data_IF_433996316571
#
_entry.id   IF_433996316571
#
_cell.length_a   1.000
_cell.length_b   1.000
_cell.length_c   1.000
_cell.angle_alpha   90.00
_cell.angle_beta   90.00
_cell.angle_gamma   90.00
#
_symmetry.space_group_name_H-M   'P 1'
#
loop_
_entity.id
_entity.type
_entity.pdbx_description
1 polymer ?
#
# COMPACT_ATOMS: atom_id res chain seq x y z
N UNK A 1 80.54 14.57 -0.86
CA UNK A 1 79.55 14.85 -0.05
C UNK A 1 78.57 14.56 -0.64
N UNK A 2 78.27 13.49 -0.33
CA UNK A 2 77.03 12.06 -0.73
C UNK A 2 75.39 12.99 -0.03
N UNK A 3 74.59 13.44 -0.82
CA UNK A 3 73.32 14.03 -0.28
C UNK A 3 72.47 12.62 -1.09
N UNK A 4 72.26 12.09 0.08
CA UNK A 4 70.73 10.98 -0.24
C UNK A 4 69.76 11.25 0.10
N UNK A 5 68.81 11.69 -1.08
CA UNK A 5 67.60 11.97 -0.82
C UNK A 5 66.57 10.69 -0.51
N UNK A 6 65.92 10.67 0.30
CA UNK A 6 64.87 9.22 0.91
C UNK A 6 63.57 9.88 0.25
N UNK A 7 63.13 9.02 -1.08
CA UNK A 7 61.86 9.18 -1.41
C UNK A 7 60.78 8.31 -0.39
N UNK A 8 60.23 9.06 0.61
CA UNK A 8 59.19 8.28 1.26
C UNK A 8 57.83 8.18 0.34
N UNK A 9 57.66 6.64 -0.26
CA UNK A 9 56.37 6.57 -1.15
C UNK A 9 55.17 6.29 -0.17
N UNK A 10 54.48 7.44 -0.07
CA UNK A 10 52.57 7.50 0.64
C UNK A 10 52.21 6.43 -0.02
N UNK A 11 51.81 4.99 0.39
CA UNK A 11 50.90 4.50 0.08
C UNK A 11 49.48 4.99 0.74
N UNK A 12 48.79 5.24 -0.56
CA UNK A 12 46.90 5.65 -0.31
C UNK A 12 46.65 4.18 0.21
N UNK A 13 46.28 3.87 0.88
CA UNK A 13 44.87 2.64 0.99
C UNK A 13 43.39 3.45 0.99
N UNK A 14 43.13 3.24 -0.58
CA UNK A 14 41.82 3.60 -0.55
C UNK A 14 41.17 2.07 0.12
N UNK A 15 40.33 2.95 1.22
CA UNK A 15 39.52 1.81 1.88
C UNK A 15 38.04 2.27 0.90
N UNK A 16 37.74 0.98 -0.03
CA UNK A 16 36.45 0.27 -0.51
C UNK A 16 35.41 0.39 0.43
N UNK A 17 34.80 1.12 1.06
CA UNK A 17 33.56 1.02 1.90
C UNK A 17 32.45 0.26 0.46
N UNK A 18 32.04 -1.33 1.16
CA UNK A 18 31.40 -1.83 0.65
C UNK A 18 29.71 -1.18 0.28
N UNK A 19 29.41 -0.68 -0.90
CA UNK A 19 28.24 0.22 -0.62
C UNK A 19 27.70 -1.61 -0.53
N UNK A 20 26.83 -1.82 0.42
CA UNK A 20 25.68 -2.52 0.91
C UNK A 20 24.43 -2.27 0.16
N UNK A 21 24.24 -3.24 -0.56
CA UNK A 21 23.13 -3.14 -1.38
C UNK A 21 22.29 -3.97 -1.01
N UNK A 22 21.01 -2.40 -0.02
CA UNK A 22 19.95 -2.70 0.70
C UNK A 22 19.48 -4.61 0.35
N UNK A 23 19.32 -5.46 1.10
CA UNK A 23 19.02 -6.47 0.92
C UNK A 23 17.15 -6.76 0.79
N UNK A 24 16.97 -7.01 -0.29
CA UNK A 24 15.07 -6.80 -0.54
C UNK A 24 14.29 -7.74 0.34
N UNK A 25 15.30 -8.59 0.68
CA UNK A 25 14.98 -9.78 1.93
C UNK A 25 14.56 -9.20 2.93
N UNK A 26 15.58 -8.34 3.61
CA UNK A 26 15.75 -7.37 4.49
C UNK A 26 14.55 -6.48 4.40
N UNK A 27 14.18 -5.82 4.00
CA UNK A 27 13.54 -4.60 3.42
C UNK A 27 12.31 -5.11 3.54
N UNK A 28 11.84 -6.37 2.49
CA UNK A 28 10.25 -6.88 2.92
C UNK A 28 9.88 -7.76 4.06
N UNK A 29 11.02 -7.81 4.78
CA UNK A 29 10.84 -8.49 6.72
C UNK A 29 10.58 -7.24 7.59
N UNK A 30 11.39 -6.40 7.27
CA UNK A 30 11.47 -4.81 8.00
C UNK A 30 10.10 -4.35 7.69
N UNK A 31 9.09 -4.29 6.59
CA UNK A 31 7.74 -3.84 6.13
C UNK A 31 6.92 -4.82 6.97
N UNK A 32 7.47 -6.07 6.76
CA UNK A 32 6.63 -7.35 7.08
C UNK A 32 6.23 -6.95 8.75
N UNK A 33 7.24 -6.94 9.91
CA UNK A 33 7.47 -6.56 10.93
C UNK A 33 6.72 -5.27 11.36
N UNK A 34 6.90 -3.74 10.74
CA UNK A 34 6.17 -2.99 10.63
C UNK A 34 4.60 -2.80 10.93
N UNK A 35 4.06 -3.45 9.68
CA UNK A 35 2.85 -3.84 9.73
C UNK A 35 2.05 -5.03 10.56
N UNK A 36 2.77 -6.05 10.80
CA UNK A 36 2.42 -6.51 11.55
C UNK A 36 2.12 -6.53 13.20
N UNK A 37 3.09 -5.09 13.08
CA UNK A 37 2.62 -5.08 14.81
C UNK A 37 1.98 -3.66 15.43
N UNK A 38 1.66 -3.22 14.22
CA UNK A 38 0.27 -1.78 13.65
C UNK A 38 -0.71 -2.80 14.56
N UNK A 39 -1.50 -1.49 15.80
CA UNK A 39 -3.13 -1.89 16.22
C UNK A 39 -4.08 -1.34 15.23
N UNK A 40 -3.93 -0.46 14.81
CA UNK A 40 -4.34 0.94 14.38
C UNK A 40 -3.31 1.62 13.34
N UNK A 41 -4.51 2.23 12.18
CA UNK A 41 -3.40 3.44 11.33
C UNK A 41 -4.65 4.20 10.90
N UNK A 42 -4.03 5.37 10.61
CA UNK A 42 -4.93 6.55 9.36
C UNK A 42 -3.91 6.81 8.86
N UNK A 43 -4.52 7.08 7.90
CA UNK A 43 -3.84 8.18 6.65
C UNK A 43 -4.38 8.72 6.04
N UNK A 44 -4.41 10.00 5.25
CA UNK A 44 -5.16 10.53 4.12
C UNK A 44 -4.45 9.68 2.86
N UNK A 45 -5.33 9.39 1.70
CA UNK A 45 -5.18 8.46 0.64
C UNK A 45 -5.90 9.53 -0.20
N UNK A 46 -4.55 9.14 -1.93
CA UNK A 46 -5.06 10.03 -3.00
C UNK A 46 -5.25 8.31 -4.32
N UNK A 47 -6.13 8.15 -4.96
CA UNK A 47 -6.44 6.79 -5.85
C UNK A 47 -6.29 7.99 -7.20
N UNK A 48 -5.78 7.36 -7.98
CA UNK A 48 -5.12 7.49 -9.16
C UNK A 48 -5.49 6.37 -10.26
N UNK A 49 -6.74 6.48 -10.67
CA UNK A 49 -6.77 5.31 -11.81
C UNK A 49 -6.86 5.70 -13.37
N UNK A 50 -5.51 5.26 -14.03
CA UNK A 50 -5.73 5.49 -15.39
C UNK A 50 -5.74 4.35 -16.80
N UNK A 51 -6.58 4.45 -17.12
CA UNK A 51 -7.03 3.30 -18.17
C UNK A 51 -8.40 3.74 -19.30
N UNK A 52 -8.20 3.26 -20.73
CA UNK A 52 -9.23 3.25 -21.41
C UNK A 52 -9.02 4.84 -21.77
N UNK A 53 -7.93 5.44 -21.85
CA UNK A 53 -8.18 6.94 -21.95
C UNK A 53 -8.34 7.75 -21.16
N UNK A 54 -9.33 7.36 -19.86
CA UNK A 54 -9.73 8.48 -18.83
C UNK A 54 -8.27 8.43 -17.54
N UNK A 55 -8.25 9.49 -17.14
CA UNK A 55 -8.30 9.41 -15.39
C UNK A 55 -9.25 10.44 -14.77
N UNK A 56 -9.13 9.07 -13.80
CA UNK A 56 -9.91 9.49 -12.45
C UNK A 56 -9.26 9.81 -11.19
N UNK A 57 -8.79 10.69 -10.48
CA UNK A 57 -8.52 10.85 -9.08
C UNK A 57 -9.86 11.08 -7.80
N UNK A 58 -9.76 10.48 -7.14
CA UNK A 58 -10.45 10.16 -5.78
C UNK A 58 -9.77 10.47 -4.45
N UNK A 59 -9.71 11.19 -3.63
CA UNK A 59 -9.31 11.29 -2.12
C UNK A 59 -10.02 11.28 -1.23
N UNK A 60 -9.59 10.41 0.30
CA UNK A 60 -10.48 10.79 0.96
C UNK A 60 -9.21 10.71 2.70
N UNK A 61 -10.16 9.67 3.42
CA UNK A 61 -9.19 9.42 4.75
C UNK A 61 -9.71 7.67 5.16
N UNK A 62 -8.45 6.89 5.00
CA UNK A 62 -8.41 5.88 5.55
C UNK A 62 -8.05 5.48 6.91
N UNK A 63 -9.09 4.34 7.56
CA UNK A 63 -8.55 4.17 9.01
C UNK A 63 -9.07 2.60 8.62
N UNK A 64 -7.66 1.98 9.70
CA UNK A 64 -7.38 0.54 10.34
C UNK A 64 -7.32 0.35 10.56
N UNK A 65 -8.09 -0.60 11.65
CA UNK A 65 -8.21 -1.50 13.17
C UNK A 65 -7.86 -2.64 12.63
N UNK A 66 -6.65 -3.52 13.73
CA UNK A 66 -6.88 -4.94 13.95
C UNK A 66 -7.83 -5.11 14.79
N UNK A 67 -8.25 -6.57 15.00
CA UNK A 67 -8.88 -7.80 13.31
C UNK A 67 -9.55 -7.12 12.36
N UNK A 68 -8.90 -6.91 11.27
CA UNK A 68 -9.75 -6.41 10.25
C UNK A 68 -10.86 -5.64 10.10
N UNK A 69 -10.49 -4.80 10.84
CA UNK A 69 -12.26 -3.15 10.49
C UNK A 69 -11.29 -2.95 9.30
N UNK A 70 -11.63 -1.94 8.98
CA UNK A 70 -11.47 -0.77 8.04
C UNK A 70 -12.90 0.03 7.80
N UNK A 71 -12.05 1.62 7.26
CA UNK A 71 -13.28 2.65 7.09
C UNK A 71 -12.53 3.03 6.17
N UNK A 72 -12.76 3.48 5.04
CA UNK A 72 -12.44 4.17 3.45
C UNK A 72 -13.30 5.34 2.85
N UNK A 73 -13.23 6.40 4.02
CA UNK A 73 -14.05 7.59 3.63
C UNK A 73 -13.58 8.86 2.37
N UNK A 74 -13.88 8.40 1.00
CA UNK A 74 -13.90 9.15 0.21
C UNK A 74 -15.00 10.73 -0.23
N UNK A 75 -13.98 11.54 0.18
CA UNK A 75 -14.93 13.19 -0.14
C UNK A 75 -14.63 13.54 -1.38
N UNK A 76 -13.63 13.19 -2.54
CA UNK A 76 -13.85 13.63 -3.45
C UNK A 76 -13.18 13.05 -4.54
N UNK A 77 -13.81 12.94 -6.07
CA UNK A 77 -14.62 14.03 -6.13
C UNK A 77 -16.12 13.81 -5.99
N UNK A 78 -16.32 12.55 -5.35
CA UNK A 78 -17.61 11.95 -5.25
C UNK A 78 -17.66 11.70 -3.55
N UNK A 79 -18.82 11.43 -2.48
CA UNK A 79 -18.65 10.39 -1.19
C UNK A 79 -19.03 9.54 -1.90
N UNK A 80 -18.15 8.16 -1.08
CA UNK A 80 -18.20 6.99 -1.25
C UNK A 80 -17.98 6.55 0.40
N UNK A 81 -18.36 5.17 0.85
CA UNK A 81 -18.03 4.71 1.90
C UNK A 81 -17.81 3.16 1.81
N UNK A 82 -16.45 2.79 2.21
CA UNK A 82 -16.58 1.40 2.22
C UNK A 82 -16.27 1.32 3.89
N UNK A 83 -16.67 0.03 4.52
CA UNK A 83 -16.64 -0.19 5.74
C UNK A 83 -16.34 -1.31 5.94
N UNK A 84 -15.61 -1.89 7.08
CA UNK A 84 -15.41 -3.50 7.42
C UNK A 84 -15.37 -3.60 9.01
N UNK A 85 -16.63 -3.99 9.49
CA UNK A 85 -16.39 -4.59 11.34
C UNK A 85 -15.96 -5.50 11.42
N UNK A 86 -15.17 -6.34 10.67
CA UNK A 86 -14.58 -7.30 10.89
C UNK A 86 -15.25 -8.83 10.92
N UNK A 87 -16.35 -8.40 10.32
CA UNK A 87 -17.33 -9.22 9.73
C UNK A 87 -17.72 -9.09 8.88
N UNK A 88 -18.48 -8.43 8.33
CA UNK A 88 -19.53 -7.86 7.45
C UNK A 88 -18.97 -6.67 6.69
N UNK A 89 -18.92 -6.72 5.33
CA UNK A 89 -18.35 -5.45 4.39
C UNK A 89 -19.79 -4.65 3.62
N UNK A 90 -19.80 -2.96 3.88
CA UNK A 90 -20.47 -2.21 3.24
C UNK A 90 -20.22 -1.47 2.28
N UNK A 91 -20.40 -1.33 1.09
CA UNK A 91 -19.64 -0.23 0.46
C UNK A 91 -21.05 0.85 -0.17
N UNK A 92 -20.82 2.20 0.03
CA UNK A 92 -22.13 2.88 0.26
C UNK A 92 -21.67 3.91 -0.75
N UNK A 93 -22.82 4.41 -1.67
CA UNK A 93 -22.47 5.19 -2.36
C UNK A 93 -23.83 6.36 -2.60
N UNK A 94 -23.72 7.24 -1.70
CA UNK A 94 -24.86 8.39 -1.44
C UNK A 94 -25.79 9.30 -2.27
N UNK A 95 -24.40 9.13 -3.22
CA UNK A 95 -25.43 10.12 -4.60
C UNK A 95 -26.53 9.12 -5.39
N UNK A 96 -25.74 7.78 -5.24
CA UNK A 96 -26.68 6.99 -5.78
C UNK A 96 -27.99 6.01 -4.95
N UNK A 97 -27.78 6.27 -3.40
CA UNK A 97 -28.72 6.15 -2.48
C UNK A 97 -28.12 4.44 -2.44
N UNK A 98 -27.45 4.45 -2.88
CA UNK A 98 -26.97 2.56 -3.09
C UNK A 98 -26.22 2.08 -2.22
N UNK A 99 -26.32 0.71 -1.50
CA UNK A 99 -25.46 0.21 -0.59
C UNK A 99 -25.22 -1.64 -0.68
N UNK A 100 -24.01 -1.91 -1.20
CA UNK A 100 -23.69 -3.15 -1.46
C UNK A 100 -23.13 -3.55 -0.34
N UNK A 101 -23.74 -5.17 0.10
CA UNK A 101 -23.25 -5.69 1.42
C UNK A 101 -22.33 -6.83 0.60
N UNK A 102 -21.35 -7.20 1.44
CA UNK A 102 -20.58 -8.67 1.61
C UNK A 102 -20.18 -9.32 2.58
N UNK A 103 -19.65 -9.99 2.50
CA UNK A 103 -18.51 -10.67 3.67
C UNK A 103 -17.23 -10.58 3.32
N UNK A 104 -16.95 -10.65 4.75
CA UNK A 104 -15.29 -10.38 4.73
C UNK A 104 -14.31 -11.73 4.10
N UNK A 105 -15.23 -12.95 3.68
CA UNK A 105 -14.76 -13.78 3.45
C UNK A 105 -14.61 -13.63 1.54
N UNK A 106 -15.38 -13.34 1.38
CA UNK A 106 -15.48 -12.85 0.01
C UNK A 106 -14.73 -11.48 -0.44
N UNK A 107 -14.09 -10.97 0.58
CA UNK A 107 -13.40 -9.55 0.57
C UNK A 107 -12.09 -9.76 0.34
N UNK A 108 -11.61 -11.27 1.01
CA UNK A 108 -10.21 -12.10 1.40
C UNK A 108 -10.24 -12.10 -0.46
N UNK A 109 -11.33 -12.88 -1.17
CA UNK A 109 -10.99 -13.02 -2.49
C UNK A 109 -10.89 -12.26 -3.72
N UNK A 110 -11.72 -11.26 -2.63
CA UNK A 110 -11.23 -9.78 -3.76
C UNK A 110 -9.79 -9.27 -4.17
N UNK A 111 -8.97 -9.89 -2.78
CA UNK A 111 -7.24 -9.78 -2.62
C UNK A 111 -7.15 -8.42 -3.16
N UNK A 112 -7.72 -7.60 -2.18
CA UNK A 112 -7.07 -6.19 -2.67
C UNK A 112 -5.74 -5.95 -2.15
N UNK A 113 -5.13 -5.01 -3.21
CA UNK A 113 -3.24 -4.39 -2.59
C UNK A 113 -3.24 -3.53 -1.50
N UNK A 114 -5.01 -3.61 -0.77
CA UNK A 114 -4.55 -2.87 0.61
C UNK A 114 -4.32 -4.14 1.72
N UNK A 115 -4.54 -5.19 1.34
CA UNK A 115 -4.47 -6.31 2.40
C UNK A 115 -2.81 -5.87 3.00
N UNK A 116 -2.01 -5.46 1.89
CA UNK A 116 -0.09 -5.06 2.73
C UNK A 116 -0.46 -4.13 3.73
N UNK A 117 -1.63 -3.35 3.97
CA UNK A 117 -1.78 -2.34 4.88
C UNK A 117 -2.12 -3.14 6.50
N UNK A 118 -3.12 -4.16 6.16
CA UNK A 118 -3.84 -4.54 6.95
C UNK A 118 -2.80 -5.35 8.00
N UNK A 119 -1.52 -6.00 7.54
CA UNK A 119 -0.29 -6.69 8.14
C UNK A 119 -1.18 -8.31 8.13
N UNK A 120 -0.35 -9.15 8.36
CA UNK A 120 -0.77 -10.43 8.66
C UNK A 120 -0.28 -11.64 7.21
N UNK A 121 0.48 -10.57 5.82
CA UNK A 121 1.13 -11.02 4.60
C UNK A 121 2.39 -10.70 5.32
N UNK A 122 3.48 -11.94 4.52
CA UNK A 122 5.07 -11.91 3.79
C UNK A 122 4.94 -11.03 2.61
N UNK A 123 5.53 -10.44 2.04
CA UNK A 123 5.68 -9.43 0.96
C UNK A 123 6.04 -10.84 -0.21
N UNK A 124 7.08 -11.48 0.43
CA UNK A 124 7.86 -12.38 -0.23
C UNK A 124 7.08 -13.31 -0.99
N UNK A 125 5.67 -13.79 0.08
CA UNK A 125 4.80 -14.98 -0.49
C UNK A 125 3.57 -14.49 -1.10
N UNK A 126 3.60 -13.19 -1.21
CA UNK A 126 2.31 -12.43 -1.42
C UNK A 126 2.71 -11.75 -3.24
N UNK A 127 3.85 -11.41 -3.46
CA UNK A 127 4.59 -10.76 -4.45
C UNK A 127 6.05 -11.88 -5.12
N UNK A 128 5.64 -12.69 -5.98
CA UNK A 128 6.34 -13.47 -7.03
C UNK A 128 7.56 -12.22 -7.48
N UNK A 129 8.78 -13.07 -7.29
CA UNK A 129 9.88 -12.23 -8.42
C UNK A 129 10.05 -10.58 -8.02
N UNK A 130 9.66 -10.85 -6.22
CA UNK A 130 9.92 -9.50 -5.27
C UNK A 130 11.59 -9.02 -5.76
N UNK A 131 11.53 -7.70 -6.81
CA UNK A 131 12.79 -6.81 -7.18
C UNK A 131 12.71 -5.37 -6.81
N UNK A 132 13.52 -4.68 -6.64
CA UNK A 132 13.85 -2.82 -6.81
C UNK A 132 13.51 -2.66 -7.93
N UNK A 133 13.09 -1.73 -8.03
CA UNK A 133 11.95 -0.94 -9.41
C UNK A 133 13.89 0.13 -9.49
N UNK A 134 14.09 -0.15 -10.82
CA UNK A 134 15.84 1.29 -11.05
C UNK A 134 15.65 2.09 -11.97
N UNK A 135 14.05 1.40 -12.98
CA UNK A 135 14.15 2.52 -14.04
C UNK A 135 12.66 3.48 -14.19
N UNK A 136 12.29 3.41 -12.65
CA UNK A 136 11.16 4.63 -12.11
C UNK A 136 12.23 5.18 -10.67
N UNK A 137 11.40 6.44 -11.26
CA UNK A 137 12.05 7.41 -9.49
C UNK A 137 10.45 7.27 -8.84
N UNK A 138 11.89 7.38 -7.20
CA UNK A 138 10.34 7.24 -6.15
C UNK A 138 9.58 8.79 -5.94
N UNK A 139 8.49 8.95 -5.23
CA UNK A 139 8.28 10.41 -4.64
C UNK A 139 8.86 11.03 -3.93
N UNK A 140 9.95 10.25 -3.14
CA UNK A 140 10.91 10.88 -2.09
C UNK A 140 12.23 9.94 -2.56
N UNK A 141 13.46 10.53 -2.69
CA UNK A 141 15.11 10.11 -2.83
C UNK A 141 15.15 9.01 -2.33
N UNK A 142 14.74 9.27 -0.62
CA UNK A 142 14.88 8.33 0.19
C UNK A 142 14.66 6.94 0.09
N UNK A 143 13.34 7.12 -0.43
CA UNK A 143 12.70 5.90 -1.12
C UNK A 143 12.84 5.17 -1.24
N UNK A 144 12.46 3.48 -1.48
CA UNK A 144 12.69 2.35 -1.81
C UNK A 144 11.47 1.69 -2.61
N UNK A 145 11.47 1.54 -3.95
CA UNK A 145 10.91 0.82 -4.75
C UNK A 145 10.82 -0.64 -5.11
N UNK A 146 10.06 -1.27 -4.79
CA UNK A 146 9.75 -2.74 -5.05
C UNK A 146 8.67 -3.02 -5.96
N UNK A 147 9.21 -3.44 -6.66
CA UNK A 147 7.93 -4.51 -7.28
C UNK A 147 7.66 -6.05 -7.62
N UNK A 148 6.23 -6.50 -7.85
CA UNK A 148 6.27 -7.89 -7.80
C UNK A 148 5.40 -8.92 -8.34
N UNK A 149 4.99 -9.63 -8.75
CA UNK A 149 3.63 -9.98 -9.25
C UNK A 149 2.86 -10.50 -8.25
N UNK A 150 1.52 -10.02 -7.83
CA UNK A 150 0.80 -10.43 -7.01
C UNK A 150 -0.14 -12.00 -6.86
N UNK A 151 0.63 -12.84 -6.31
CA UNK A 151 -0.06 -14.40 -6.23
C UNK A 151 -1.91 -14.11 -6.49
N UNK A 152 -1.88 -13.67 -5.66
CA UNK A 152 -3.74 -13.65 -4.71
C UNK A 152 -4.01 -12.79 -6.08
N UNK A 153 -3.95 -11.84 -7.01
CA UNK A 153 -4.57 -11.68 -7.79
C UNK A 153 -4.23 -12.02 -9.89
N UNK A 154 -3.61 -13.40 -9.84
CA UNK A 154 -3.34 -13.86 -11.25
C UNK A 154 -4.41 -13.72 -12.09
N UNK A 155 -4.19 -12.91 -13.01
CA UNK A 155 -5.25 -12.65 -14.05
C UNK A 155 -5.95 -11.78 -13.67
N UNK A 156 -5.56 -10.65 -12.94
CA UNK A 156 -6.35 -9.28 -12.24
C UNK A 156 -4.91 -8.07 -12.73
N UNK A 157 -4.15 -8.77 -12.01
CA UNK A 157 -3.12 -7.56 -12.44
C UNK A 157 -1.65 -8.57 -12.57
N UNK A 158 -1.21 -7.54 -13.11
CA UNK A 158 0.26 -7.90 -13.88
C UNK A 158 1.53 -7.71 -12.81
N UNK A 159 1.32 -6.93 -12.18
CA UNK A 159 2.10 -6.39 -11.17
C UNK A 159 1.70 -5.68 -9.92
N UNK A 160 2.69 -5.42 -8.71
CA UNK A 160 2.61 -4.19 -8.21
C UNK A 160 3.43 -3.84 -7.89
N UNK A 161 3.76 -2.47 -7.19
CA UNK A 161 4.90 -2.19 -6.83
C UNK A 161 4.48 -0.85 -5.57
N UNK A 162 5.58 -1.05 -4.55
CA UNK A 162 5.49 -0.28 -3.60
C UNK A 162 6.30 0.54 -3.41
N UNK A 163 5.99 1.67 -3.17
CA UNK A 163 7.39 2.63 -2.31
C UNK A 163 7.22 2.43 -0.93
N UNK A 164 8.45 2.19 -0.44
CA UNK A 164 8.73 1.99 0.93
C UNK A 164 9.93 3.38 1.65
N UNK A 165 9.08 4.02 2.70
CA UNK A 165 10.05 5.09 2.98
C UNK A 165 11.45 3.95 3.70
N UNK A 166 12.28 5.27 4.31
CA UNK A 166 13.35 4.81 5.61
C UNK A 166 12.99 3.83 6.56
N UNK A 167 11.79 4.73 6.96
CA UNK A 167 10.84 3.94 8.08
C UNK A 167 9.75 2.58 7.90
N UNK A 168 10.12 1.97 7.14
CA UNK A 168 8.74 1.08 6.66
C UNK A 168 7.74 1.13 5.93
N UNK A 169 7.49 2.06 6.10
CA UNK A 169 6.04 3.30 5.60
C UNK A 169 5.89 2.74 3.88
N UNK A 170 4.95 1.87 3.55
CA UNK A 170 4.09 2.40 2.38
C UNK A 170 3.64 3.26 2.21
N UNK A 171 3.85 4.38 1.45
CA UNK A 171 3.70 5.97 0.76
C UNK A 171 2.78 5.29 -0.54
N UNK A 172 3.21 4.87 -1.29
CA UNK A 172 2.61 4.67 -2.87
C UNK A 172 2.49 2.99 -2.97
N UNK A 173 1.28 2.52 -3.62
CA UNK A 173 1.04 1.36 -3.94
C UNK A 173 0.66 1.48 -5.68
N UNK A 174 0.80 0.87 -6.36
CA UNK A 174 0.55 0.95 -8.08
C UNK A 174 0.67 -0.61 -8.55
N UNK A 175 -0.75 -1.08 -8.81
CA UNK A 175 -1.28 -1.80 -9.76
C UNK A 175 -1.13 -1.84 -11.20
N UNK A 176 -0.44 -2.30 -12.03
CA UNK A 176 -0.57 -2.86 -13.26
C UNK A 176 -1.76 -3.73 -13.63
N UNK A 177 -3.07 -3.48 -13.79
CA UNK A 177 -4.06 -4.34 -13.88
C UNK A 177 -3.62 -5.24 -15.16
N UNK A 178 -4.80 -6.12 -15.55
CA UNK A 178 -4.41 -7.38 -16.57
C UNK A 178 -4.32 -6.48 -18.23
N UNK A 179 -5.63 -6.06 -18.03
CA UNK A 179 -5.72 -5.27 -19.10
C UNK A 179 -4.98 -3.66 -19.84
N UNK A 180 -3.95 -3.78 -18.84
CA UNK A 180 -2.91 -2.39 -18.96
C UNK A 180 -3.46 -1.34 -18.57
N UNK A 181 -4.91 -0.97 -17.24
CA UNK A 181 -4.89 -0.02 -16.79
C UNK A 181 -4.39 0.06 -15.72
N UNK A 182 -3.77 1.36 -14.97
CA UNK A 182 -3.40 0.99 -13.64
C UNK A 182 -3.69 2.04 -12.64
N UNK A 183 -3.76 1.28 -11.46
CA UNK A 183 -4.50 2.08 -10.14
C UNK A 183 -3.11 2.75 -9.49
N UNK A 184 -2.94 3.82 -8.81
CA UNK A 184 -2.15 3.89 -8.30
C UNK A 184 -3.06 4.71 -6.68
N UNK A 185 -2.64 4.19 -5.22
CA UNK A 185 -2.63 4.81 -4.19
C UNK A 185 -1.45 5.63 -3.70
N UNK A 186 -2.13 6.24 -3.34
CA UNK A 186 -0.31 7.44 -2.54
C UNK A 186 -0.71 7.60 -1.29
N UNK A 187 0.10 7.15 -0.18
CA UNK A 187 -1.08 7.77 1.21
C UNK A 187 0.05 8.80 1.83
N UNK A 188 -0.60 9.59 2.66
CA UNK A 188 -0.20 10.89 3.32
C UNK A 188 -0.46 10.98 4.76
N UNK A 189 0.11 11.68 6.05
CA UNK A 189 -0.86 12.19 6.98
C UNK A 189 -0.57 10.93 8.08
N UNK A 190 0.38 9.94 8.22
CA UNK A 190 0.03 8.50 8.86
C UNK A 190 0.45 9.20 9.91
N UNK A 191 -1.19 8.43 11.05
CA UNK A 191 -0.87 8.70 12.41
C UNK A 191 -1.32 6.97 12.58
N UNK A 192 -0.36 6.06 13.67
CA UNK A 192 -0.11 4.59 13.71
C UNK A 192 -0.68 4.47 15.67
N UNK A 193 -0.93 3.32 15.40
CA UNK A 193 -1.64 2.87 17.30
C UNK A 193 -2.19 3.84 17.76
N UNK A 194 -2.96 4.82 17.45
CA UNK A 194 -4.12 5.23 17.62
C UNK A 194 -5.47 4.65 18.33
N UNK A 195 -5.60 5.13 19.43
CA UNK A 195 -7.10 4.81 19.85
C UNK A 195 -8.67 4.93 19.38
N UNK A 196 -8.47 3.98 17.85
CA UNK A 196 -9.40 4.39 17.38
C UNK A 196 -10.90 3.43 18.32
N UNK A 197 -12.00 4.37 18.49
CA UNK A 197 -13.51 3.70 18.98
C UNK A 197 -13.97 2.67 17.94
N UNK A 198 -14.60 1.18 18.15
CA UNK A 198 -15.08 0.94 17.46
C UNK A 198 -16.54 1.00 16.60
N UNK A 199 -17.00 2.13 17.35
CA UNK A 199 -18.00 2.61 16.68
C UNK A 199 -17.69 3.65 15.33
N UNK A 200 -16.97 3.55 15.19
CA UNK A 200 -15.91 4.47 14.47
C UNK A 200 -16.38 3.02 12.64
N UNK A 201 -16.11 2.12 13.09
CA UNK A 201 -16.29 0.92 11.91
C UNK A 201 -17.49 0.27 11.93
N UNK A 202 -18.56 0.40 12.74
CA UNK A 202 -20.14 0.79 12.91
C UNK A 202 -20.77 0.98 11.26
N UNK A 203 -21.82 0.42 10.94
CA UNK A 203 -22.55 1.22 9.68
C UNK A 203 -24.44 1.33 9.73
N UNK A 204 -24.77 1.84 9.99
CA UNK A 204 -25.87 1.94 9.91
C UNK A 204 -26.93 2.43 8.23
N UNK A 205 -26.95 1.75 7.36
CA UNK A 205 -27.72 2.00 6.66
C UNK A 205 -28.71 3.42 6.80
N UNK A 206 -28.88 4.56 5.92
CA UNK A 206 -29.95 5.48 5.77
C UNK A 206 -31.01 5.04 5.77
N UNK A 207 -32.25 5.64 6.12
CA UNK A 207 -33.55 5.20 5.25
C UNK A 207 -33.47 5.57 3.69
N UNK A 208 -34.04 4.41 3.55
CA UNK A 208 -34.55 4.39 1.86
C UNK A 208 -33.22 4.46 0.53
N UNK A 209 -32.29 3.35 1.50
CA UNK A 209 -31.26 3.03 0.50
C UNK A 209 -31.37 1.44 0.02
N UNK A 210 -31.63 1.17 -1.13
CA UNK A 210 -31.35 -0.26 -1.80
C UNK A 210 -30.52 -0.53 -1.13
N UNK A 211 -30.29 -1.91 -0.69
CA UNK A 211 -29.22 -2.65 -0.74
C UNK A 211 -28.83 -3.79 -1.54
N UNK A 212 -28.24 -3.84 -2.05
CA UNK A 212 -27.57 -5.04 -3.32
C UNK A 212 -26.93 -6.52 -2.76
N UNK A 213 -27.09 -7.21 -2.16
CA UNK A 213 -26.21 -8.27 -2.05
C UNK A 213 -25.43 -8.72 -3.16
N UNK A 214 -24.23 -8.44 -3.18
CA UNK A 214 -23.72 -8.72 -4.57
C UNK A 214 -21.56 -8.45 -4.32
N UNK A 215 -20.89 -8.44 -5.60
CA UNK A 215 -19.84 -8.68 -5.72
C UNK A 215 -19.35 -6.69 -5.47
N UNK A 216 -18.36 -6.21 -4.61
CA UNK A 216 -18.12 -5.31 -4.37
C UNK A 216 -17.13 -5.17 -5.87
N UNK A 217 -17.84 -3.95 -7.00
CA UNK A 217 -17.12 -3.77 -7.92
C UNK A 217 -17.34 -2.96 -8.47
N UNK A 218 -17.04 -2.15 -9.10
CA UNK A 218 -17.25 -0.59 -10.03
C UNK A 218 -18.12 -1.21 -11.00
#
# INVERSE_FOLDING_TARGET
MNCRFSVRLLLLVAIAIPARGEDIRQLARSVDDHYNHLRSLQADFTEIYRGEGAERVESGTLWLKKPRKMRWEYRSPKEKLFISDGQAVWFYLPAERQLRKTTLKKLDDLRSPLAFLLGKTKLENELQGLSKVVDQSPLSPENTLLRGVPQAMVGQANEVQLEITPSDQIVRIVLLEADGATTEYRFAGWKENLELSDSRFQFTPPPGVETVEGQLGP
#
